data_IF_950604605658
#
_entry.id   IF_950604605658
#
_cell.length_a   1.000
_cell.length_b   1.000
_cell.length_c   1.000
_cell.angle_alpha   90.00
_cell.angle_beta   90.00
_cell.angle_gamma   90.00
#
_symmetry.space_group_name_H-M   'P 1'
#
loop_
_entity.id
_entity.type
_entity.pdbx_description
1 polymer ?
#
# COMPACT_ATOMS: atom_id res chain seq x y z
N UNK A 1 -19.52 8.23 -33.03
CA UNK A 1 -19.03 7.08 -32.26
C UNK A 1 -17.88 6.54 -33.21
N UNK A 2 -16.59 7.01 -33.48
CA UNK A 2 -15.69 6.00 -33.78
C UNK A 2 -15.12 5.39 -32.75
N UNK A 3 -15.67 4.29 -32.57
CA UNK A 3 -14.68 3.15 -31.63
C UNK A 3 -13.90 2.57 -32.39
N UNK A 4 -12.76 3.22 -32.41
CA UNK A 4 -11.04 2.92 -32.68
C UNK A 4 -10.99 1.74 -32.25
N UNK A 5 -11.25 0.90 -33.01
CA UNK A 5 -10.72 -0.74 -33.17
C UNK A 5 -9.21 -0.42 -32.64
N UNK A 6 -9.01 -0.76 -31.57
CA UNK A 6 -7.31 -0.78 -31.12
C UNK A 6 -7.01 -2.53 -31.77
N UNK A 7 -5.82 -2.59 -32.59
CA UNK A 7 -5.56 -3.63 -32.75
C UNK A 7 -4.99 -4.81 -31.90
N UNK A 8 -5.00 -6.12 -31.94
CA UNK A 8 -4.61 -7.06 -30.89
C UNK A 8 -3.03 -6.59 -30.87
N UNK A 9 -1.83 -6.45 -32.04
CA UNK A 9 -0.58 -5.71 -32.14
C UNK A 9 -0.42 -4.47 -31.18
N UNK A 10 -1.26 -3.38 -30.76
CA UNK A 10 -0.87 -2.32 -30.31
C UNK A 10 -0.86 -2.93 -28.56
N UNK A 11 -1.95 -3.74 -28.58
CA UNK A 11 -2.68 -4.03 -27.02
C UNK A 11 -1.05 -4.97 -26.36
N UNK A 12 -0.84 -6.02 -27.47
CA UNK A 12 0.37 -6.68 -27.52
C UNK A 12 2.42 -6.00 -27.45
N UNK A 13 1.93 -4.89 -28.05
CA UNK A 13 3.14 -3.90 -27.48
C UNK A 13 3.40 -3.40 -26.50
N UNK A 14 1.71 -2.42 -25.64
CA UNK A 14 1.44 -1.73 -24.70
C UNK A 14 1.81 -3.11 -23.60
N UNK A 15 1.45 -4.39 -23.78
CA UNK A 15 1.94 -5.58 -22.56
C UNK A 15 3.32 -5.63 -22.53
N UNK A 16 3.78 -5.52 -23.58
CA UNK A 16 5.48 -5.51 -23.80
C UNK A 16 6.22 -4.28 -23.25
N UNK A 17 5.98 -3.21 -23.41
CA UNK A 17 6.11 -2.14 -22.53
C UNK A 17 6.10 -1.65 -21.00
N UNK A 18 4.40 -2.65 -20.79
CA UNK A 18 4.56 -2.56 -19.57
C UNK A 18 5.08 -3.84 -18.90
N UNK A 19 5.50 -5.03 -19.50
CA UNK A 19 6.60 -5.67 -19.07
C UNK A 19 7.71 -5.34 -18.90
N UNK A 20 8.36 -4.63 -19.64
CA UNK A 20 10.13 -3.76 -19.63
C UNK A 20 10.01 -2.66 -18.51
N UNK A 21 8.90 -2.35 -18.03
CA UNK A 21 8.91 -1.31 -17.06
C UNK A 21 8.64 -1.34 -15.98
N UNK A 22 8.33 -3.35 -15.54
CA UNK A 22 8.34 -4.10 -14.08
C UNK A 22 9.00 -4.50 -14.27
N UNK A 23 10.05 -5.02 -15.18
CA UNK A 23 10.88 -6.24 -15.06
C UNK A 23 11.80 -6.31 -15.96
N UNK A 24 12.41 -4.80 -16.41
CA UNK A 24 13.45 -4.34 -17.43
C UNK A 24 14.91 -3.81 -16.57
N UNK A 25 14.17 -3.17 -15.50
CA UNK A 25 15.49 -2.88 -14.43
C UNK A 25 15.20 -3.30 -13.03
N UNK A 26 16.23 -3.76 -12.81
CA UNK A 26 16.46 -4.45 -11.49
C UNK A 26 15.73 -3.74 -10.47
N UNK A 27 16.04 -2.56 -10.32
CA UNK A 27 14.98 -1.82 -9.30
C UNK A 27 14.05 -0.85 -9.84
N UNK A 28 12.82 -1.44 -10.34
CA UNK A 28 11.35 -1.26 -11.25
C UNK A 28 10.92 -0.60 -9.76
N UNK A 29 10.34 0.96 -9.26
CA UNK A 29 9.78 0.82 -8.43
C UNK A 29 8.73 0.59 -7.90
N UNK A 30 7.85 -0.26 -8.94
CA UNK A 30 6.49 -0.52 -9.25
C UNK A 30 6.39 -1.99 -9.06
N UNK A 31 7.38 -2.87 -8.91
CA UNK A 31 8.17 -4.10 -8.49
C UNK A 31 8.20 -4.43 -7.56
N UNK A 32 9.15 -3.31 -6.98
CA UNK A 32 9.22 -2.90 -5.51
C UNK A 32 8.50 -2.70 -4.91
N UNK A 33 7.15 -1.86 -4.75
CA UNK A 33 5.79 -1.57 -4.14
C UNK A 33 5.07 -2.73 -4.59
N UNK A 34 5.16 -2.90 -5.43
CA UNK A 34 4.36 -5.03 -4.97
C UNK A 34 4.94 -5.78 -4.31
N UNK A 35 5.93 -5.74 -4.48
CA UNK A 35 6.89 -7.17 -3.65
C UNK A 35 6.60 -6.55 -2.26
N UNK A 36 6.74 -5.11 -1.60
CA UNK A 36 6.90 -4.69 -0.30
C UNK A 36 5.22 -5.04 0.26
N UNK A 37 4.27 -4.36 -0.40
CA UNK A 37 2.79 -4.40 -0.26
C UNK A 37 2.90 -5.89 0.05
N UNK A 38 3.21 -6.54 -0.40
CA UNK A 38 1.97 -7.99 -0.60
C UNK A 38 2.51 -9.30 -0.66
N UNK A 39 4.02 -9.02 -0.07
CA UNK A 39 4.95 -10.48 -0.02
C UNK A 39 4.61 -11.16 1.34
N UNK A 40 4.14 -12.62 1.47
CA UNK A 40 4.87 -13.62 0.15
C UNK A 40 3.16 -13.85 -0.55
N UNK A 41 2.19 -12.91 -0.72
CA UNK A 41 0.98 -13.28 -1.41
C UNK A 41 1.15 -12.65 -2.83
N UNK A 42 1.61 -13.60 -3.58
CA UNK A 42 1.23 -13.44 -5.25
C UNK A 42 0.04 -13.25 -5.30
N UNK A 43 -1.43 -13.55 -5.19
CA UNK A 43 -2.45 -13.19 -5.59
C UNK A 43 -2.84 -11.92 -5.39
N UNK A 44 -2.11 -11.55 -3.79
CA UNK A 44 -2.55 -9.77 -3.78
C UNK A 44 -1.52 -8.99 -4.94
N UNK A 45 -0.39 -9.24 -4.48
CA UNK A 45 0.27 -9.00 -6.50
C UNK A 45 -0.40 -8.73 -7.29
N UNK A 46 -1.11 -9.54 -8.07
CA UNK A 46 -2.00 -9.94 -9.41
C UNK A 46 -3.53 -8.69 -9.06
N UNK A 47 -3.49 -8.80 -7.88
CA UNK A 47 -4.93 -8.08 -7.47
C UNK A 47 -4.59 -6.33 -7.68
N UNK A 48 -3.05 -5.72 -7.16
CA UNK A 48 -3.02 -4.95 -7.46
C UNK A 48 -2.41 -4.46 -8.95
N UNK A 49 -2.05 -5.32 -9.34
CA UNK A 49 -1.80 -4.74 -11.07
C UNK A 49 -3.07 -4.91 -11.53
N UNK A 50 -4.19 -5.78 -11.42
CA UNK A 50 -5.40 -5.44 -12.02
C UNK A 50 -5.79 -4.69 -11.73
N UNK A 51 -6.07 -4.19 -10.51
CA UNK A 51 -6.40 -2.51 -9.88
C UNK A 51 -5.80 -1.71 -10.75
N UNK A 52 -4.71 -1.43 -10.86
CA UNK A 52 -3.97 -1.17 -11.88
C UNK A 52 -4.52 -0.44 -13.52
N UNK A 53 -4.34 -1.76 -14.07
CA UNK A 53 -4.96 -1.52 -15.54
C UNK A 53 -6.41 -1.37 -15.72
N UNK A 54 -6.97 -1.81 -14.74
CA UNK A 54 -8.51 -1.24 -15.05
C UNK A 54 -9.15 -0.15 -13.87
N UNK A 55 -8.08 0.66 -14.01
CA UNK A 55 -8.60 2.29 -12.81
C UNK A 55 -8.64 3.27 -13.94
N UNK A 56 -9.41 3.50 -13.66
CA UNK A 56 -10.09 5.08 -14.17
C UNK A 56 -8.93 6.10 -14.61
N UNK A 57 -7.65 5.72 -13.56
CA UNK A 57 -6.62 6.95 -13.49
C UNK A 57 -5.04 6.09 -14.26
N UNK A 58 -5.34 5.01 -14.89
CA UNK A 58 -4.61 4.28 -15.66
C UNK A 58 -4.79 4.76 -17.05
N UNK A 59 -3.73 5.80 -17.57
CA UNK A 59 -4.17 6.24 -19.57
C UNK A 59 -3.90 5.17 -20.30
N UNK A 60 -4.29 4.13 -20.26
CA UNK A 60 -3.98 2.35 -21.10
C UNK A 60 -4.04 2.95 -22.49
N UNK A 61 -5.72 3.60 -23.02
CA UNK A 61 -5.62 3.89 -23.93
C UNK A 61 -5.01 5.07 -24.76
N UNK A 62 -4.48 6.19 -23.97
CA UNK A 62 -3.65 6.69 -24.55
C UNK A 62 -1.98 5.99 -24.44
N UNK A 63 -1.51 5.22 -23.87
CA UNK A 63 -0.37 4.65 -24.45
C UNK A 63 -0.29 3.49 -25.60
N UNK A 64 -1.46 3.27 -25.64
CA UNK A 64 -2.05 2.55 -26.62
C UNK A 64 -1.62 3.02 -27.68
N UNK A 65 -2.68 4.38 -28.27
CA UNK A 65 -2.54 5.20 -28.85
C UNK A 65 -0.84 5.70 -28.92
N UNK A 66 -0.45 6.04 -28.48
CA UNK A 66 1.15 6.49 -28.76
C UNK A 66 2.27 5.48 -29.42
N UNK A 67 1.69 3.98 -28.98
CA UNK A 67 2.20 3.04 -29.46
C UNK A 67 1.80 2.97 -31.00
N UNK A 68 1.11 2.88 -31.11
CA UNK A 68 0.37 3.06 -32.77
C UNK A 68 0.77 3.80 -33.65
N UNK A 69 1.01 5.09 -32.79
CA UNK A 69 1.77 6.45 -34.01
C UNK A 69 3.41 6.80 -33.72
N UNK A 70 4.11 5.72 -32.66
CA UNK A 70 5.35 5.57 -32.73
C UNK A 70 6.02 4.22 -32.28
N UNK A 71 5.96 3.06 -33.50
CA UNK A 71 5.93 1.70 -32.67
C UNK A 71 7.66 1.59 -31.93
N UNK A 72 8.46 2.33 -32.39
CA UNK A 72 9.24 2.17 -31.78
C UNK A 72 10.00 2.81 -30.70
N UNK A 73 8.94 3.44 -29.93
CA UNK A 73 9.06 4.23 -28.84
C UNK A 73 8.52 2.93 -27.80
N UNK A 74 9.74 3.87 -26.36
CA UNK A 74 9.41 2.74 -25.58
C UNK A 74 8.23 3.59 -24.63
N UNK A 75 7.47 2.77 -24.54
CA UNK A 75 6.42 3.72 -23.36
C UNK A 75 7.12 3.27 -21.56
N UNK A 76 6.74 4.25 -21.26
CA UNK A 76 7.47 4.76 -20.19
C UNK A 76 6.40 4.94 -19.30
N UNK A 77 5.60 4.06 -18.14
CA UNK A 77 4.62 4.29 -17.06
C UNK A 77 5.10 5.34 -16.23
N UNK A 78 4.91 5.78 -15.69
CA UNK A 78 5.26 6.98 -14.02
C UNK A 78 4.72 6.32 -12.93
N UNK A 79 6.17 6.14 -11.92
CA UNK A 79 5.52 5.49 -11.33
C UNK A 79 4.84 5.85 -10.19
N UNK A 80 4.08 6.91 -10.42
CA UNK A 80 3.23 8.18 -9.66
C UNK A 80 1.78 7.74 -9.94
N UNK A 81 2.02 7.45 -11.08
CA UNK A 81 0.19 7.17 -11.57
C UNK A 81 0.26 5.65 -11.37
N UNK A 82 0.91 4.61 -11.04
CA UNK A 82 0.83 3.48 -10.80
C UNK A 82 0.64 3.54 -9.57
N UNK A 83 1.36 4.43 -8.13
CA UNK A 83 0.66 4.40 -6.69
C UNK A 83 -1.03 5.22 -7.20
N UNK A 84 -0.92 6.52 -8.18
CA UNK A 84 -2.33 6.81 -7.95
C UNK A 84 -3.39 5.98 -8.14
N UNK A 85 -3.26 5.08 -9.28
CA UNK A 85 -4.51 4.28 -10.02
C UNK A 85 -4.40 2.98 -8.50
N UNK A 86 -3.64 2.53 -8.11
CA UNK A 86 -3.70 1.77 -6.60
C UNK A 86 -4.58 2.46 -5.79
N UNK A 87 -3.94 3.41 -5.26
CA UNK A 87 -4.80 3.95 -4.35
C UNK A 87 -5.84 4.76 -4.45
N UNK A 88 -6.25 4.92 -5.58
CA UNK A 88 -7.69 5.49 -5.84
C UNK A 88 -8.88 4.42 -6.61
N UNK A 89 -7.95 3.36 -6.91
CA UNK A 89 -9.08 2.27 -8.03
C UNK A 89 -9.74 3.54 -8.27
N UNK A 90 -10.96 3.16 -8.31
CA UNK A 90 -12.08 3.53 -9.52
C UNK A 90 -12.78 5.16 -8.81
N UNK A 91 -12.34 5.27 -7.85
CA UNK A 91 -12.32 6.52 -6.98
C UNK A 91 -12.15 8.07 -7.50
N UNK A 92 -12.65 8.83 -7.78
CA UNK A 92 -12.03 9.94 -7.78
C UNK A 92 -11.24 10.75 -6.54
N UNK A 93 -11.55 10.63 -5.18
CA UNK A 93 -11.07 11.24 -4.14
C UNK A 93 -10.22 9.66 -3.78
N UNK A 94 -9.05 9.71 -2.68
CA UNK A 94 -8.88 8.67 -1.82
C UNK A 94 -9.80 8.10 -0.39
N UNK A 95 -10.58 6.83 -0.47
CA UNK A 95 -11.24 6.81 0.51
C UNK A 95 -10.08 5.19 1.64
N UNK A 96 -9.83 5.77 2.42
CA UNK A 96 -9.11 4.96 3.51
C UNK A 96 -9.76 3.40 3.94
N UNK A 97 -11.13 3.37 3.49
CA UNK A 97 -11.67 1.92 3.82
C UNK A 97 -11.79 1.28 2.55
N UNK A 98 -11.52 1.79 1.48
CA UNK A 98 -11.21 0.61 0.33
C UNK A 98 -9.64 0.95 -0.42
N UNK A 99 -8.74 1.84 0.10
CA UNK A 99 -7.53 2.15 -0.31
C UNK A 99 -6.56 0.78 -0.13
N UNK A 100 -6.03 0.14 -1.09
CA UNK A 100 -4.96 -0.77 -0.57
C UNK A 100 -3.80 0.10 -0.06
N UNK A 101 -3.73 1.23 0.02
CA UNK A 101 -2.89 2.27 0.42
C UNK A 101 -3.15 3.06 1.48
N UNK A 102 -2.68 2.31 2.64
CA UNK A 102 -3.12 3.22 4.20
C UNK A 102 -2.48 4.15 4.40
N UNK A 103 -3.34 5.41 4.83
CA UNK A 103 -3.15 6.59 5.24
C UNK A 103 -2.92 6.41 6.87
N UNK A 104 -1.04 6.85 7.26
CA UNK A 104 -1.00 6.18 8.36
C UNK A 104 -0.84 8.07 8.82
N UNK A 105 -1.58 9.32 8.13
CA UNK A 105 -2.15 10.29 8.82
C UNK A 105 -3.66 10.49 9.37
N UNK A 106 -4.47 9.11 9.10
CA UNK A 106 -5.61 9.25 9.34
C UNK A 106 -6.21 8.92 10.15
N UNK A 107 -6.46 9.70 11.43
CA UNK A 107 -6.60 9.27 13.22
C UNK A 107 -7.24 8.47 13.39
N UNK A 108 -7.67 7.28 14.74
CA UNK A 108 -9.31 6.64 14.82
C UNK A 108 -10.45 8.18 15.19
N UNK A 109 -11.12 8.15 15.19
CA UNK A 109 -12.13 8.59 15.52
C UNK A 109 -12.01 9.41 17.26
N UNK A 110 -11.96 10.33 17.10
CA UNK A 110 -12.15 11.44 18.10
C UNK A 110 -10.04 11.33 18.54
N UNK A 111 -9.14 10.59 17.89
CA UNK A 111 -8.24 11.17 18.01
C UNK A 111 -7.48 12.33 17.31
N UNK A 112 -6.90 13.53 18.02
CA UNK A 112 -6.33 14.37 17.41
C UNK A 112 -4.90 14.39 17.25
N UNK A 113 -4.28 13.63 17.65
CA UNK A 113 -3.40 13.18 17.43
C UNK A 113 -2.79 12.46 15.87
N UNK A 114 -2.46 13.15 14.73
CA UNK A 114 -1.91 12.00 13.13
C UNK A 114 -0.72 11.83 13.03
N UNK A 115 0.12 11.74 14.14
CA UNK A 115 1.31 11.32 14.30
C UNK A 115 1.63 9.81 14.92
N UNK A 116 0.22 9.65 15.50
CA UNK A 116 0.60 8.55 16.64
C UNK A 116 0.82 6.63 16.22
N UNK A 117 0.08 6.59 14.63
CA UNK A 117 0.89 5.51 14.15
C UNK A 117 1.70 5.45 13.81
N UNK A 118 2.73 6.72 13.07
CA UNK A 118 3.82 6.60 12.52
C UNK A 118 4.90 6.58 13.72
N UNK A 119 4.16 7.19 14.83
CA UNK A 119 5.46 7.03 16.42
C UNK A 119 5.42 5.36 16.46
N UNK A 120 4.15 4.55 16.76
CA UNK A 120 4.33 3.07 16.93
C UNK A 120 5.03 2.74 15.99
N UNK A 121 4.57 2.76 14.43
CA UNK A 121 5.16 1.48 13.72
C UNK A 121 7.12 2.36 14.11
N UNK A 122 7.65 3.69 14.14
CA UNK A 122 9.11 3.56 13.99
C UNK A 122 9.84 3.34 15.55
N UNK A 123 8.93 2.56 16.65
CA UNK A 123 9.50 2.64 17.43
C UNK A 123 9.47 1.05 17.84
N UNK A 124 8.32 -0.10 17.42
CA UNK A 124 8.92 -1.11 16.86
C UNK A 124 9.92 -1.26 15.63
N UNK A 125 9.62 -0.49 14.75
CA UNK A 125 11.12 -0.74 13.97
C UNK A 125 12.20 -0.79 14.63
N UNK A 126 12.42 0.44 15.46
CA UNK A 126 13.64 0.71 16.19
C UNK A 126 14.38 -0.72 17.11
N UNK A 127 13.05 -0.71 18.00
CA UNK A 127 13.39 -2.08 18.53
C UNK A 127 13.60 -3.35 17.69
N UNK A 128 12.96 -3.37 16.75
CA UNK A 128 13.08 -5.03 15.90
C UNK A 128 14.68 -4.78 15.87
N UNK A 129 15.38 -3.89 15.02
CA UNK A 129 16.86 -3.38 14.46
C UNK A 129 17.80 -3.47 15.46
N UNK A 130 17.31 -3.18 16.80
CA UNK A 130 17.96 -3.23 17.86
C UNK A 130 19.03 -4.82 18.23
N UNK A 131 20.31 -4.42 17.80
CA UNK A 131 21.12 -5.41 18.42
C UNK A 131 21.36 -6.12 19.55
N UNK A 132 20.89 -7.53 19.46
CA UNK A 132 21.16 -7.95 21.39
C UNK A 132 19.27 -8.13 22.02
N UNK A 133 18.64 -7.66 21.34
CA UNK A 133 17.56 -8.35 21.80
C UNK A 133 16.52 -9.51 21.41
N UNK A 134 16.78 -9.95 22.40
CA UNK A 134 16.05 -11.92 22.49
C UNK A 134 14.89 -11.90 21.91
N UNK A 135 14.10 -10.78 22.53
CA UNK A 135 12.84 -10.39 22.41
C UNK A 135 12.57 -9.41 21.39
N UNK A 136 11.91 -10.04 20.09
CA UNK A 136 11.48 -9.06 18.99
C UNK A 136 10.25 -9.02 19.33
N UNK A 137 9.35 -9.19 20.11
CA UNK A 137 8.48 -8.92 20.42
C UNK A 137 7.72 -8.25 22.13
N UNK A 138 7.10 -7.21 21.74
CA UNK A 138 6.57 -6.05 23.13
C UNK A 138 5.64 -6.40 23.16
N UNK A 139 5.40 -6.38 24.52
CA UNK A 139 3.62 -6.59 24.86
C UNK A 139 2.88 -5.41 24.91
N UNK A 140 1.54 -5.56 24.47
CA UNK A 140 0.94 -4.54 24.71
C UNK A 140 0.80 -3.54 25.82
N UNK A 141 0.53 -3.61 26.77
CA UNK A 141 0.53 -3.58 28.02
C UNK A 141 1.61 -2.28 28.21
N UNK A 142 3.08 -3.24 28.02
CA UNK A 142 4.49 -2.40 27.93
C UNK A 142 4.50 -1.02 26.71
N UNK A 143 3.90 -1.19 25.95
CA UNK A 143 3.80 -0.29 24.68
C UNK A 143 2.89 0.65 25.36
N UNK A 144 1.82 0.39 25.15
CA UNK A 144 0.74 1.39 25.67
C UNK A 144 0.83 2.76 27.42
N UNK A 145 2.22 1.82 27.71
CA UNK A 145 2.61 2.39 29.00
C UNK A 145 3.36 3.54 28.74
N UNK A 146 4.44 2.85 27.94
CA UNK A 146 5.72 3.73 27.67
C UNK A 146 5.10 4.76 26.59
N UNK A 147 4.04 4.59 25.80
CA UNK A 147 3.19 5.75 25.51
C UNK A 147 2.78 6.95 26.05
N UNK A 148 1.82 6.38 27.16
CA UNK A 148 1.55 6.88 28.29
C UNK A 148 2.02 7.88 28.81
N UNK A 149 3.05 7.56 29.08
CA UNK A 149 4.13 8.10 30.14
C UNK A 149 4.77 9.19 28.94
N UNK A 150 4.70 9.61 27.40
CA UNK A 150 4.67 10.67 26.67
C UNK A 150 3.87 11.44 26.86
N UNK A 151 2.48 11.13 26.96
CA UNK A 151 1.53 12.14 27.30
C UNK A 151 0.30 11.60 25.93
N UNK A 152 0.44 10.66 25.43
CA UNK A 152 -0.32 9.71 24.50
C UNK A 152 -1.61 8.76 25.95
N UNK A 153 -3.02 9.48 25.12
CA UNK A 153 -4.23 8.73 25.81
C UNK A 153 -4.21 7.17 25.55
N UNK A 154 -4.30 6.02 26.80
CA UNK A 154 -3.97 4.67 26.63
C UNK A 154 -5.32 4.23 25.49
N UNK A 155 -6.53 4.87 25.29
CA UNK A 155 -7.54 4.50 24.78
C UNK A 155 -7.27 4.43 22.93
N UNK A 156 -6.52 5.55 22.69
CA UNK A 156 -6.62 6.04 21.25
C UNK A 156 -5.20 5.25 20.74
N UNK A 157 -3.85 4.95 21.98
CA UNK A 157 -3.13 4.02 21.64
C UNK A 157 -3.67 2.45 21.46
N UNK A 158 -4.57 1.85 21.89
CA UNK A 158 -4.78 0.61 21.51
C UNK A 158 -5.63 0.94 20.31
N UNK A 159 -6.66 1.69 19.78
CA UNK A 159 -7.27 1.60 18.45
C UNK A 159 -6.41 1.91 17.29
N UNK A 160 -5.25 2.61 17.80
CA UNK A 160 -4.50 2.86 16.86
C UNK A 160 -3.77 1.67 16.41
N UNK A 161 -3.55 0.80 17.70
CA UNK A 161 -2.63 -0.48 17.23
C UNK A 161 -3.58 -1.30 16.95
N UNK A 162 -4.54 -1.41 16.72
CA UNK A 162 -5.58 -2.54 16.59
C UNK A 162 -6.02 -1.91 14.64
N UNK A 163 -5.90 -0.67 14.46
CA UNK A 163 -5.88 -0.35 12.85
C UNK A 163 -4.74 -1.10 11.95
N UNK A 164 -3.30 -0.55 13.26
CA UNK A 164 -1.99 -1.23 12.76
C UNK A 164 -2.19 -2.69 12.31
N UNK A 165 -3.00 -3.21 12.95
CA UNK A 165 -2.75 -4.44 12.66
C UNK A 165 -3.99 -5.16 12.08
N UNK A 166 -4.75 -4.14 11.76
CA UNK A 166 -6.31 -4.57 10.38
C UNK A 166 -5.35 -4.34 9.17
N UNK A 167 -4.75 -3.45 9.44
CA UNK A 167 -3.79 -3.10 7.99
C UNK A 167 -2.47 -4.25 7.65
N UNK A 168 -2.14 -4.74 8.48
CA UNK A 168 -0.94 -5.76 8.75
C UNK A 168 0.26 -4.83 8.24
N UNK A 169 -0.05 -3.88 8.99
CA UNK A 169 1.31 -3.31 9.50
C UNK A 169 2.26 -3.30 10.82
N UNK A 170 1.59 -4.20 11.58
CA UNK A 170 2.01 -5.07 12.90
C UNK A 170 1.44 -6.11 12.87
N UNK A 171 2.29 -6.89 13.37
CA UNK A 171 1.82 -8.49 13.27
C UNK A 171 1.45 -8.63 15.03
N UNK A 172 0.68 -9.21 15.53
CA UNK A 172 0.35 -9.93 16.74
C UNK A 172 0.81 -11.39 16.89
N UNK A 173 1.38 -12.08 18.01
CA UNK A 173 1.73 -13.43 18.26
C UNK A 173 0.44 -14.21 18.36
N UNK A 174 -0.50 -13.58 19.23
CA UNK A 174 -2.03 -14.08 19.26
C UNK A 174 -2.61 -14.05 18.19
N UNK A 175 -3.56 -14.54 17.86
CA UNK A 175 -4.56 -14.17 17.12
C UNK A 175 -5.18 -13.53 18.07
N UNK A 176 -5.92 -12.33 17.13
CA UNK A 176 -7.24 -11.23 17.75
C UNK A 176 -8.13 -12.03 17.61
N UNK A 177 -8.26 -13.16 18.13
CA UNK A 177 -9.46 -13.99 18.81
C UNK A 177 -9.68 -13.05 19.72
N UNK A 178 -10.99 -12.09 19.50
CA UNK A 178 -12.24 -11.69 20.68
C UNK A 178 -11.00 -11.47 22.17
N UNK A 179 -10.35 -10.53 21.97
CA UNK A 179 -10.17 -9.19 22.56
C UNK A 179 -11.50 -8.36 23.03
N UNK A 180 -11.85 -9.01 24.09
CA UNK A 180 -13.09 -8.06 25.03
C UNK A 180 -13.46 -6.87 24.46
N UNK A 181 -14.37 -6.66 23.44
CA UNK A 181 -15.07 -5.76 22.90
C UNK A 181 -16.54 -5.95 23.98
N UNK A 182 -16.39 -5.60 25.44
CA UNK A 182 -17.16 -5.58 26.83
C UNK A 182 -16.59 -4.40 27.62
N UNK A 183 -16.81 -3.24 27.26
CA UNK A 183 -17.68 -1.92 27.99
C UNK A 183 -17.73 -0.77 27.19
#
# INVERSE_FOLDING_TARGET
>A
NKLLQISNDSVRRFLLSLKTCLFGNENSEMLSFIQETTYPNIREGLEIFKSFLVSGHTEVHQYVLRQEADPDSTTIIPYWEFVKAVGLNNKKYYNHNISIINNLFYPVEGNLNHFLKIKILKFLDRKLLSEGSSEKYINVEELVNLFVNVGYVSKYIKLELEELCRFRLVETDEQISDVDIMM
#
